data_IF_254136272119
#
_entry.id   IF_254136272119
#
_cell.length_a   1.000
_cell.length_b   1.000
_cell.length_c   1.000
_cell.angle_alpha   90.00
_cell.angle_beta   90.00
_cell.angle_gamma   90.00
#
_symmetry.space_group_name_H-M   'P 1'
#
loop_
_entity.id
_entity.type
_entity.pdbx_description
1 polymer ?
#
# COMPACT_ATOMS: atom_id res chain seq x y z
N UNK A 1 -23.50 41.65 19.32
CA UNK A 1 -23.09 40.77 17.72
C UNK A 1 -22.55 39.66 18.48
N UNK A 2 -23.32 38.59 17.55
CA UNK A 2 -23.25 37.30 17.99
C UNK A 2 -22.08 36.91 16.61
N UNK A 3 -20.90 36.35 17.28
CA UNK A 3 -20.11 35.88 16.26
C UNK A 3 -20.43 34.56 15.04
N UNK A 4 -20.44 34.58 14.28
CA UNK A 4 -20.65 33.58 12.85
C UNK A 4 -19.34 32.24 12.32
N UNK A 5 -19.76 31.29 13.44
CA UNK A 5 -19.05 30.43 13.58
C UNK A 5 -19.11 29.43 12.33
N UNK A 6 -17.55 29.71 11.21
CA UNK A 6 -17.54 29.35 9.85
C UNK A 6 -17.68 27.90 10.28
N UNK A 7 -18.50 26.79 9.27
CA UNK A 7 -18.61 25.60 8.96
C UNK A 7 -17.02 25.67 8.49
N UNK A 8 -16.47 24.27 9.03
CA UNK A 8 -15.25 23.58 8.42
C UNK A 8 -15.93 22.81 6.99
N UNK A 9 -15.55 22.74 5.73
CA UNK A 9 -16.05 22.10 5.01
C UNK A 9 -15.95 20.70 5.09
N UNK A 10 -16.75 19.84 4.95
CA UNK A 10 -16.31 18.34 5.44
C UNK A 10 -16.22 17.76 3.58
N UNK A 11 -14.18 17.45 4.01
CA UNK A 11 -13.91 17.03 2.76
C UNK A 11 -14.32 15.67 2.03
N UNK A 12 -15.55 15.54 1.19
CA UNK A 12 -15.96 14.69 0.68
C UNK A 12 -14.70 13.55 0.16
N UNK A 13 -14.30 12.43 0.72
CA UNK A 13 -13.01 11.66 0.31
C UNK A 13 -13.97 11.09 -1.32
N UNK A 14 -12.98 11.73 -2.28
CA UNK A 14 -13.26 11.83 -3.54
C UNK A 14 -12.93 10.36 -3.78
N UNK A 15 -13.71 9.58 -4.56
CA UNK A 15 -13.37 8.32 -5.08
C UNK A 15 -12.52 8.37 -6.08
N UNK A 16 -11.25 8.23 -5.54
CA UNK A 16 -10.14 8.41 -7.04
C UNK A 16 -10.30 6.98 -7.61
N UNK A 17 -10.43 6.20 -8.78
CA UNK A 17 -10.90 5.64 -9.87
C UNK A 17 -9.66 4.21 -9.56
N UNK A 18 -10.16 3.32 -7.99
CA UNK A 18 -9.49 2.78 -8.28
C UNK A 18 -9.48 1.13 -8.48
N UNK A 19 -9.25 1.39 -10.30
CA UNK A 19 -9.58 0.58 -11.17
C UNK A 19 -8.28 -0.55 -11.29
N UNK A 20 -7.55 -0.52 -9.95
CA UNK A 20 -6.45 -1.27 -9.87
C UNK A 20 -6.49 -2.47 -9.01
N UNK A 21 -7.49 -1.90 -7.82
CA UNK A 21 -7.67 -2.89 -6.59
C UNK A 21 -7.64 -4.51 -6.93
N UNK A 22 -6.60 -4.45 -6.27
CA UNK A 22 -6.29 -6.00 -6.07
C UNK A 22 -7.43 -6.94 -6.31
N UNK A 23 -8.41 -7.94 -7.06
CA UNK A 23 -8.81 -8.86 -6.77
C UNK A 23 -8.53 -9.57 -5.84
N UNK A 24 -10.07 -9.37 -4.85
CA UNK A 24 -9.76 -10.66 -3.81
C UNK A 24 -8.55 -11.61 -3.51
N UNK A 25 -7.58 -11.53 -3.18
CA UNK A 25 -6.61 -12.03 -3.23
C UNK A 25 -6.53 -12.41 -1.19
N UNK A 26 -6.20 -13.40 -0.64
CA UNK A 26 -5.68 -13.69 0.81
C UNK A 26 -4.58 -13.55 0.65
N UNK A 27 -4.30 -12.16 1.92
CA UNK A 27 -3.13 -12.00 2.50
C UNK A 27 -2.78 -12.53 3.66
N UNK A 28 -1.22 -13.26 4.02
CA UNK A 28 -1.23 -13.38 5.33
C UNK A 28 0.55 -12.77 5.29
N UNK A 29 0.99 -12.34 6.53
CA UNK A 29 2.23 -11.38 6.83
C UNK A 29 3.16 -12.67 6.84
N UNK A 30 4.27 -12.42 5.90
CA UNK A 30 4.90 -13.88 5.98
C UNK A 30 5.96 -13.45 7.10
N UNK A 31 5.66 -12.56 8.40
CA UNK A 31 6.95 -12.63 8.97
C UNK A 31 6.41 -12.73 10.70
N UNK A 32 5.14 -12.37 10.67
CA UNK A 32 4.20 -12.59 11.90
C UNK A 32 3.20 -14.60 11.31
N UNK A 33 2.94 -14.40 10.64
CA UNK A 33 2.27 -15.76 10.18
C UNK A 33 0.82 -15.92 10.11
N UNK A 34 0.14 -14.76 11.16
CA UNK A 34 -0.64 -14.82 11.65
C UNK A 34 -2.23 -13.98 11.47
N UNK A 35 -1.36 -12.68 10.71
CA UNK A 35 -2.19 -11.51 10.58
C UNK A 35 -3.05 -12.02 8.86
N UNK A 36 -4.11 -12.25 9.21
CA UNK A 36 -4.97 -12.10 7.51
C UNK A 36 -5.86 -11.13 7.18
N UNK A 37 -6.30 -10.09 8.29
CA UNK A 37 -7.37 -8.97 8.35
C UNK A 37 -6.66 -7.71 8.08
N UNK A 38 -6.29 -7.53 8.82
CA UNK A 38 -5.88 -6.04 8.96
C UNK A 38 -4.61 -5.53 8.44
N UNK A 39 -4.75 -5.14 6.83
CA UNK A 39 -3.05 -4.37 6.38
C UNK A 39 -3.87 -2.87 6.11
N UNK A 40 -2.43 -2.33 6.15
CA UNK A 40 -2.32 -0.68 5.05
C UNK A 40 -1.49 -1.39 3.84
N UNK A 41 -2.76 -0.61 2.68
CA UNK A 41 -2.27 -0.49 1.35
C UNK A 41 -1.59 0.33 1.24
N UNK A 42 -0.34 0.80 0.46
CA UNK A 42 0.72 1.57 0.61
C UNK A 42 0.91 2.28 -0.66
N UNK A 43 0.12 3.68 -1.38
CA UNK A 43 -0.04 3.64 -2.89
C UNK A 43 1.67 5.34 -2.45
N UNK A 44 2.58 4.92 -3.65
CA UNK A 44 3.32 5.70 -3.96
C UNK A 44 3.41 6.73 -5.01
N UNK A 45 3.48 7.96 -4.86
CA UNK A 45 3.47 8.82 -6.00
C UNK A 45 4.80 9.83 -5.72
N UNK A 46 5.11 10.20 -7.20
CA UNK A 46 6.52 10.67 -7.21
C UNK A 46 6.51 11.77 -8.04
N UNK A 47 7.46 13.02 -7.83
CA UNK A 47 7.12 13.71 -8.51
C UNK A 47 8.70 14.55 -9.19
N UNK A 48 8.88 15.15 -9.69
CA UNK A 48 10.35 15.63 -10.11
C UNK A 48 10.76 16.99 -9.50
N UNK A 49 12.11 17.22 -8.99
CA UNK A 49 12.59 18.27 -8.13
C UNK A 49 13.63 18.24 -8.55
N UNK A 50 14.28 19.96 -9.20
CA UNK A 50 15.54 19.93 -9.36
C UNK A 50 16.27 20.78 -8.44
N UNK A 51 17.28 20.69 -8.09
CA UNK A 51 17.77 22.04 -6.86
C UNK A 51 19.62 22.30 -7.50
N UNK A 52 19.43 23.46 -6.62
CA UNK A 52 21.26 23.83 -7.19
C UNK A 52 22.18 23.22 -6.20
N UNK A 53 23.45 22.57 -6.64
CA UNK A 53 23.79 21.19 -6.06
C UNK A 53 24.57 22.03 -4.90
N UNK A 54 25.27 23.55 -5.20
CA UNK A 54 26.11 24.43 -3.96
C UNK A 54 25.47 24.94 -2.82
N UNK A 55 24.10 25.60 -3.10
CA UNK A 55 23.17 26.42 -2.72
C UNK A 55 21.83 25.30 -1.58
N UNK A 56 21.75 24.30 -2.42
CA UNK A 56 19.92 23.51 -2.31
C UNK A 56 19.07 24.11 -2.55
N UNK A 57 19.36 25.54 -2.99
CA UNK A 57 18.03 26.21 -3.94
C UNK A 57 16.86 25.09 -4.69
N UNK A 58 15.50 25.59 -4.81
CA UNK A 58 14.60 24.80 -5.58
C UNK A 58 14.93 25.26 -6.91
N UNK A 59 15.20 24.72 -7.84
CA UNK A 59 15.40 25.28 -9.47
C UNK A 59 14.23 24.71 -10.49
N UNK A 60 13.88 23.93 -9.71
CA UNK A 60 12.71 23.38 -10.75
C UNK A 60 11.43 22.33 -9.50
N UNK A 61 10.42 22.49 -9.69
CA UNK A 61 9.37 21.80 -9.37
C UNK A 61 8.08 21.35 -10.60
N UNK A 62 8.04 19.98 -10.67
CA UNK A 62 6.76 20.01 -11.37
C UNK A 62 5.78 20.07 -10.76
N UNK A 63 4.66 20.48 -11.37
CA UNK A 63 3.28 21.01 -11.10
C UNK A 63 2.65 19.73 -10.35
N UNK A 64 2.77 18.16 -10.82
CA UNK A 64 1.73 16.99 -10.69
C UNK A 64 2.74 16.49 -10.13
N UNK A 65 1.93 15.62 -9.36
CA UNK A 65 2.21 14.17 -9.28
C UNK A 65 1.87 13.32 -9.60
N UNK A 66 3.42 12.12 -10.16
CA UNK A 66 2.74 10.99 -10.87
C UNK A 66 2.89 9.86 -10.12
N UNK A 67 1.92 8.90 -10.72
CA UNK A 67 1.68 6.96 -9.87
C UNK A 67 3.33 6.48 -10.11
N UNK A 68 3.75 6.21 -8.75
CA UNK A 68 4.85 4.89 -9.47
C UNK A 68 4.53 3.96 -9.70
N UNK A 69 5.03 3.48 -10.33
CA UNK A 69 5.17 1.87 -11.48
C UNK A 69 6.25 0.94 -11.57
N UNK A 70 6.29 -0.28 -11.12
CA UNK A 70 7.21 -0.90 -11.64
C UNK A 70 6.73 -2.05 -12.44
N UNK A 71 7.69 -2.49 -13.78
CA UNK A 71 7.21 -3.08 -15.07
C UNK A 71 5.74 -2.82 -15.38
N UNK A 72 4.98 -1.65 -15.49
CA UNK A 72 3.94 -1.57 -16.13
C UNK A 72 2.79 -1.35 -15.20
N UNK A 73 3.33 -1.42 -13.36
CA UNK A 73 2.24 -1.97 -12.43
C UNK A 73 2.39 -0.97 -11.32
N UNK A 74 0.82 -0.24 -10.73
CA UNK A 74 1.68 0.39 -9.12
C UNK A 74 2.38 -0.60 -8.66
N UNK A 75 3.74 0.20 -8.20
CA UNK A 75 4.27 -0.34 -6.91
C UNK A 75 4.02 0.00 -5.52
N UNK A 76 3.12 -1.03 -5.19
CA UNK A 76 1.88 -1.27 -4.40
C UNK A 76 2.40 -1.92 -3.03
N UNK A 77 2.54 -1.12 -1.89
CA UNK A 77 3.58 -1.96 -0.50
C UNK A 77 1.95 -1.98 0.24
N UNK A 78 2.39 -3.50 0.98
CA UNK A 78 1.37 -3.54 1.97
C UNK A 78 2.22 -3.39 3.29
N UNK A 79 1.57 -3.16 4.47
CA UNK A 79 2.24 -3.17 6.21
C UNK A 79 0.90 -3.81 6.56
N UNK A 80 1.55 -4.69 7.71
CA UNK A 80 0.95 -5.62 8.24
C UNK A 80 0.59 -4.48 9.73
N UNK A 81 -0.57 -4.44 10.17
CA UNK A 81 -0.77 -3.81 11.48
C UNK A 81 -0.79 -4.45 12.66
N UNK A 82 -0.37 -5.62 12.77
CA UNK A 82 0.28 -6.67 13.36
C UNK A 82 1.74 -6.38 14.14
N UNK A 83 2.29 -6.29 13.14
CA UNK A 83 3.69 -6.66 13.33
C UNK A 83 4.60 -5.05 12.64
N UNK A 84 4.13 -4.31 12.01
CA UNK A 84 4.87 -3.08 10.99
C UNK A 84 5.29 -3.50 10.15
N UNK A 85 5.84 -5.01 9.75
CA UNK A 85 6.38 -5.59 8.30
C UNK A 85 5.78 -5.23 7.36
N UNK A 86 6.58 -4.26 5.93
CA UNK A 86 6.13 -3.54 5.22
C UNK A 86 6.97 -4.71 4.27
N UNK A 87 5.94 -4.56 2.89
CA UNK A 87 7.09 -5.51 1.73
C UNK A 87 5.81 -4.94 0.18
N UNK A 88 6.37 -5.23 -0.79
CA UNK A 88 5.37 -5.89 -1.82
C UNK A 88 4.45 -6.56 -1.40
N UNK A 89 3.28 -5.98 -2.21
CA UNK A 89 2.25 -6.73 -2.46
C UNK A 89 2.32 -8.40 -2.70
N UNK A 90 2.77 -8.70 -3.63
CA UNK A 90 3.04 -10.10 -4.23
C UNK A 90 3.51 -11.23 -3.16
N UNK A 91 4.34 -10.71 -1.69
CA UNK A 91 4.58 -11.29 -1.14
C UNK A 91 3.79 -11.92 0.35
N UNK A 92 3.29 -11.05 0.34
CA UNK A 92 1.99 -11.31 1.35
C UNK A 92 0.90 -12.43 0.23
N UNK A 93 0.12 -12.23 -0.68
CA UNK A 93 -0.05 -13.13 -1.44
C UNK A 93 0.61 -14.13 -1.76
N UNK A 94 2.07 -14.50 -1.89
CA UNK A 94 2.68 -15.32 -2.23
C UNK A 94 2.60 -16.43 -0.67
N UNK A 95 2.63 -15.63 0.53
CA UNK A 95 2.44 -16.18 1.89
C UNK A 95 1.23 -16.87 2.13
N UNK A 96 0.39 -16.21 1.74
CA UNK A 96 -0.86 -16.53 1.92
C UNK A 96 -1.27 -17.89 1.23
N UNK A 97 -1.15 -18.02 -0.40
CA UNK A 97 -0.86 -19.39 -1.48
C UNK A 97 -0.25 -20.16 -0.67
N UNK A 98 0.76 -20.10 -0.22
CA UNK A 98 2.05 -21.01 0.62
C UNK A 98 1.23 -21.77 1.70
N UNK A 99 0.75 -20.99 2.54
CA UNK A 99 -0.08 -21.52 3.53
C UNK A 99 -1.49 -22.12 3.80
N UNK A 100 -2.18 -21.80 2.23
CA UNK A 100 -3.50 -22.99 1.77
C UNK A 100 -2.83 -23.72 1.31
N UNK A 101 -1.53 -23.99 0.88
CA UNK A 101 -1.12 -25.32 -0.40
C UNK A 101 -0.76 -26.37 1.02
N UNK A 102 -0.19 -25.72 1.75
CA UNK A 102 0.44 -26.51 3.59
C UNK A 102 -1.07 -27.09 4.04
N UNK A 103 -1.62 -26.76 4.30
CA UNK A 103 -2.91 -27.13 4.91
C UNK A 103 -4.03 -27.93 4.39
N UNK A 104 -3.67 -28.15 2.32
CA UNK A 104 -4.08 -28.91 1.61
C UNK A 104 -3.53 -29.92 1.39
N UNK A 105 -2.41 -30.00 2.10
CA UNK A 105 -1.14 -31.54 1.92
C UNK A 105 -1.82 -32.57 2.74
N UNK A 106 -2.14 -33.73 2.57
CA UNK A 106 -2.88 -34.82 3.47
C UNK A 106 -1.29 -34.85 4.16
N UNK A 107 -1.81 -35.40 5.47
CA UNK A 107 -1.30 -36.03 6.58
C UNK A 107 -0.83 -37.45 5.94
N UNK A 108 0.16 -37.67 5.57
CA UNK A 108 0.13 -39.56 5.40
C UNK A 108 0.39 -39.57 7.07
N UNK A 109 -0.44 -40.58 7.20
CA UNK A 109 -0.85 -41.10 8.38
C UNK A 109 0.67 -41.98 8.52
N UNK A 110 1.62 -42.27 8.72
CA UNK A 110 2.71 -43.19 9.26
C UNK A 110 1.82 -44.14 9.59
N UNK A 111 1.83 -45.38 9.34
CA UNK A 111 1.03 -46.79 9.69
C UNK A 111 2.43 -47.21 10.04
#
# INVERSE_FOLDING_TARGET
>A
MPRRMTAIPRVHATRIGLEGVAVEQPYLCPVCRDNRQDFLQVYKLAREIRKDPETGAILYVADEWETVTRDGRLDLEIRCRLCDHSAPEVDFVRAARRDMQRAMRPKDRRA
#
